data_IF_556270279810
#
_entry.id   IF_556270279810
#
_cell.length_a   1.000
_cell.length_b   1.000
_cell.length_c   1.000
_cell.angle_alpha   90.00
_cell.angle_beta   90.00
_cell.angle_gamma   90.00
#
_symmetry.space_group_name_H-M   'P 1'
#
loop_
_entity.id
_entity.type
_entity.pdbx_description
1 polymer ?
#
# COMPACT_ATOMS: atom_id res chain seq x y z
N UNK A 1 -6.56 15.10 -32.26
CA UNK A 1 -5.68 14.98 -30.70
C UNK A 1 -4.38 13.86 -31.18
N UNK A 2 -3.64 14.01 -30.65
CA UNK A 2 -2.25 13.55 -30.56
C UNK A 2 -2.79 12.21 -30.16
N UNK A 3 -1.95 10.41 -30.73
CA UNK A 3 -1.95 9.91 -30.75
C UNK A 3 -1.61 9.01 -29.46
N UNK A 4 -0.41 9.69 -28.83
CA UNK A 4 0.47 9.52 -27.24
C UNK A 4 -1.16 10.15 -25.99
N UNK A 5 -1.72 11.05 -27.00
CA UNK A 5 -3.23 11.73 -25.77
C UNK A 5 -4.17 10.64 -25.72
N UNK A 6 -4.10 10.28 -27.21
CA UNK A 6 -5.53 8.78 -27.29
C UNK A 6 -4.91 8.06 -26.11
N UNK A 7 -3.57 6.93 -26.18
CA UNK A 7 -3.60 6.03 -25.63
C UNK A 7 -3.62 6.35 -23.79
N UNK A 8 -2.89 7.47 -23.50
CA UNK A 8 -3.04 7.89 -22.24
C UNK A 8 -4.77 8.32 -22.00
N UNK A 9 -5.26 8.19 -22.33
CA UNK A 9 -6.86 8.56 -21.90
C UNK A 9 -7.39 7.62 -22.10
N UNK A 10 -7.10 6.37 -23.14
CA UNK A 10 -7.26 5.13 -22.11
C UNK A 10 -6.87 4.51 -21.52
N UNK A 11 -6.19 4.52 -21.51
CA UNK A 11 -4.90 3.70 -20.27
C UNK A 11 -5.45 4.39 -18.56
N UNK A 12 -5.56 5.97 -18.80
CA UNK A 12 -5.92 7.08 -17.47
C UNK A 12 -6.84 7.63 -17.84
N UNK A 13 -8.16 6.82 -17.98
CA UNK A 13 -9.31 7.86 -18.24
C UNK A 13 -10.16 8.94 -16.97
N UNK A 14 -10.49 10.24 -17.40
CA UNK A 14 -11.25 10.93 -16.65
C UNK A 14 -12.93 10.63 -16.92
N UNK A 15 -13.39 10.71 -15.67
CA UNK A 15 -15.09 10.29 -15.61
C UNK A 15 -15.69 11.30 -14.87
N UNK A 16 -16.56 12.15 -15.72
CA UNK A 16 -17.31 13.22 -14.92
C UNK A 16 -18.41 12.10 -13.99
N UNK A 17 -18.82 12.68 -12.90
CA UNK A 17 -19.23 12.09 -11.73
C UNK A 17 -20.85 12.23 -11.96
N UNK A 18 -21.70 11.38 -12.28
CA UNK A 18 -22.84 11.57 -12.52
C UNK A 18 -23.82 12.18 -11.60
N UNK A 19 -24.28 13.35 -11.61
CA UNK A 19 -24.96 14.24 -10.62
C UNK A 19 -26.43 13.62 -10.09
N UNK A 20 -27.08 12.43 -10.82
CA UNK A 20 -28.07 11.63 -10.59
C UNK A 20 -28.41 10.28 -9.72
N UNK A 21 -27.11 9.74 -10.02
CA UNK A 21 -26.90 8.44 -9.87
C UNK A 21 -25.70 7.76 -8.76
N UNK A 22 -25.33 7.30 -8.17
CA UNK A 22 -23.65 7.23 -8.08
C UNK A 22 -22.91 6.38 -9.04
N UNK A 23 -21.94 7.10 -9.03
CA UNK A 23 -20.46 6.66 -10.00
C UNK A 23 -20.56 5.09 -10.03
N UNK A 24 -20.31 4.65 -11.25
CA UNK A 24 -20.25 3.06 -11.20
C UNK A 24 -18.58 2.58 -10.59
N UNK A 25 -18.08 2.41 -9.79
CA UNK A 25 -17.09 1.92 -9.82
C UNK A 25 -16.14 1.19 -10.86
N UNK A 26 -14.75 1.18 -10.99
CA UNK A 26 -14.30 0.21 -11.97
C UNK A 26 -13.87 -1.03 -11.46
N UNK A 27 -14.45 -1.90 -12.94
CA UNK A 27 -14.86 -2.95 -12.78
C UNK A 27 -13.26 -3.72 -13.33
N UNK A 28 -12.36 -3.55 -14.10
CA UNK A 28 -11.38 -4.22 -14.27
C UNK A 28 -10.09 -3.24 -13.10
N UNK A 29 -8.89 -3.84 -13.26
CA UNK A 29 -7.37 -3.32 -12.51
C UNK A 29 -7.43 -1.87 -13.31
N UNK A 30 -6.65 -0.86 -12.60
CA UNK A 30 -6.43 0.34 -13.20
C UNK A 30 -6.42 1.21 -12.67
N UNK A 31 -6.04 2.63 -13.35
CA UNK A 31 -6.82 3.83 -12.58
C UNK A 31 -7.81 4.69 -13.62
N UNK A 32 -8.30 5.91 -13.01
CA UNK A 32 -8.57 7.16 -13.53
C UNK A 32 -9.18 8.05 -12.43
N UNK A 33 -9.25 9.12 -13.26
CA UNK A 33 -9.76 10.36 -12.88
C UNK A 33 -11.37 10.41 -12.47
N UNK A 34 -11.39 11.03 -10.74
CA UNK A 34 -13.05 11.56 -11.68
C UNK A 34 -13.28 12.56 -11.11
N UNK A 35 -14.12 13.51 -12.03
CA UNK A 35 -14.52 14.81 -12.06
C UNK A 35 -15.25 15.15 -10.87
N UNK A 36 -15.75 15.36 -10.00
CA UNK A 36 -16.75 15.49 -9.23
C UNK A 36 -16.99 16.99 -8.81
N UNK A 37 -18.15 17.18 -8.40
CA UNK A 37 -18.57 19.03 -8.13
C UNK A 37 -17.96 19.26 -7.05
N UNK A 38 -17.31 18.26 -6.01
CA UNK A 38 -16.41 18.62 -5.04
C UNK A 38 -15.16 18.21 -4.95
N UNK A 39 -14.63 18.24 -6.37
CA UNK A 39 -12.96 18.24 -6.51
C UNK A 39 -12.86 17.24 -7.38
N UNK A 40 -11.40 17.10 -7.55
CA UNK A 40 -10.45 15.74 -8.71
C UNK A 40 -10.31 14.44 -7.86
N UNK A 41 -10.74 13.23 -8.03
CA UNK A 41 -10.13 12.19 -7.50
C UNK A 41 -9.36 11.69 -8.14
N UNK A 42 -8.82 10.23 -7.45
CA UNK A 42 -8.03 9.33 -7.83
C UNK A 42 -8.64 8.16 -7.03
N UNK A 43 -9.36 7.12 -8.39
CA UNK A 43 -9.67 5.90 -8.46
C UNK A 43 -8.54 4.82 -8.63
N UNK A 44 -8.07 4.35 -7.41
CA UNK A 44 -6.77 3.15 -7.85
C UNK A 44 -7.97 1.73 -7.57
N UNK A 45 -8.26 0.69 -8.88
CA UNK A 45 -8.63 -0.52 -8.70
C UNK A 45 -7.27 -1.67 -9.06
N UNK A 46 -7.42 -2.68 -7.97
CA UNK A 46 -6.06 -3.68 -7.67
C UNK A 46 -7.09 -4.81 -7.42
N UNK A 47 -6.80 -5.82 -8.19
CA UNK A 47 -7.35 -7.33 -6.98
C UNK A 47 -7.97 -7.65 -5.66
N UNK A 48 -6.59 -6.67 -5.27
CA UNK A 48 -7.00 -6.85 -3.61
C UNK A 48 -7.67 -5.43 -2.63
N UNK A 49 -7.46 -4.71 -3.72
CA UNK A 49 -8.10 -3.38 -3.10
C UNK A 49 -8.19 -2.65 -3.90
N UNK A 50 -9.75 -1.80 -3.48
CA UNK A 50 -10.24 -0.48 -4.52
C UNK A 50 -9.78 1.10 -3.80
N UNK A 51 -9.31 1.94 -4.14
CA UNK A 51 -9.21 3.50 -3.35
C UNK A 51 -9.77 4.27 -3.67
N UNK A 52 -10.17 5.07 -3.32
CA UNK A 52 -10.75 6.36 -3.81
C UNK A 52 -9.94 7.98 -2.89
N UNK A 53 -9.35 8.38 -3.51
CA UNK A 53 -8.68 9.61 -3.11
C UNK A 53 -8.81 11.14 -3.48
N UNK A 54 -8.87 12.02 -2.93
CA UNK A 54 -9.19 13.46 -2.95
C UNK A 54 -7.94 14.02 -3.24
N UNK A 55 -7.72 14.41 -4.93
CA UNK A 55 -6.27 14.92 -5.26
C UNK A 55 -6.41 16.64 -5.13
N UNK A 56 -7.50 16.89 -5.11
CA UNK A 56 -7.63 18.70 -5.14
C UNK A 56 -9.24 19.26 -5.17
N UNK A 57 -9.48 19.93 -4.40
CA UNK A 57 -11.19 20.82 -3.95
C UNK A 57 -10.85 21.96 -5.05
N UNK A 58 -11.69 22.57 -5.95
CA UNK A 58 -12.06 23.69 -6.43
C UNK A 58 -12.06 25.03 -5.94
N UNK A 59 -11.27 26.06 -5.95
CA UNK A 59 -11.15 27.46 -5.44
C UNK A 59 -11.99 28.40 -5.99
N UNK A 60 -12.62 28.16 -7.52
CA UNK A 60 -13.62 28.81 -7.68
C UNK A 60 -15.41 28.85 -7.20
N UNK A 61 -15.82 29.94 -7.22
CA UNK A 61 -17.19 29.99 -6.78
C UNK A 61 -18.11 29.06 -7.58
N UNK A 62 -18.19 29.37 -9.26
CA UNK A 62 -19.14 28.09 -10.04
C UNK A 62 -19.25 26.95 -9.66
N UNK A 63 -20.41 26.39 -9.16
CA UNK A 63 -20.28 24.94 -9.46
C UNK A 63 -20.02 24.63 -10.37
N UNK A 64 -19.18 23.42 -10.49
CA UNK A 64 -19.04 21.89 -11.41
C UNK A 64 -20.33 21.32 -11.60
N UNK A 65 -21.05 20.95 -12.93
CA UNK A 65 -22.51 20.76 -12.87
C UNK A 65 -22.18 18.99 -13.18
N UNK A 66 -21.60 18.69 -11.46
CA UNK A 66 -21.12 16.78 -11.85
C UNK A 66 -22.13 16.38 -9.88
N UNK A 67 -21.79 15.26 -10.28
CA UNK A 67 -21.95 14.68 -8.68
C UNK A 67 -21.22 14.87 -7.88
N UNK A 68 -21.35 14.27 -6.14
CA UNK A 68 -20.17 14.36 -5.51
C UNK A 68 -19.76 13.00 -5.44
N UNK A 69 -18.37 13.04 -5.12
CA UNK A 69 -17.68 11.88 -5.09
C UNK A 69 -17.30 11.74 -3.53
N UNK A 70 -16.36 10.89 -2.79
CA UNK A 70 -16.29 10.35 -1.28
C UNK A 70 -14.76 9.43 -1.59
N UNK A 71 -14.11 9.89 -0.09
CA UNK A 71 -12.86 8.64 -0.43
C UNK A 71 -13.65 7.86 -0.06
N UNK A 72 -12.83 6.57 -0.57
CA UNK A 72 -13.32 4.82 0.04
C UNK A 72 -11.80 4.31 -0.17
N UNK A 73 -11.86 3.43 1.11
CA UNK A 73 -11.21 1.64 1.08
C UNK A 73 -11.52 0.52 1.35
N UNK A 74 -11.63 -0.31 -0.01
CA UNK A 74 -12.44 -1.37 -0.07
C UNK A 74 -11.26 -2.60 -0.21
N UNK A 75 -10.95 -3.15 1.18
CA UNK A 75 -9.54 -4.51 0.87
C UNK A 75 -10.43 -5.89 0.29
N UNK A 76 -10.30 -5.94 -0.30
CA UNK A 76 -10.64 -7.69 -1.15
C UNK A 76 -9.95 -8.84 -0.65
N UNK A 77 -8.82 -9.08 -0.06
CA UNK A 77 -8.00 -9.85 0.17
C UNK A 77 -8.04 -10.63 1.11
N UNK A 78 -9.30 -10.22 1.91
CA UNK A 78 -9.53 -10.20 3.48
C UNK A 78 -8.40 -9.94 4.52
N UNK A 79 -8.10 -9.79 5.53
CA UNK A 79 -7.43 -9.75 6.28
C UNK A 79 -6.14 -10.41 6.10
N UNK A 80 -4.28 -9.87 6.45
CA UNK A 80 -3.38 -10.54 6.23
C UNK A 80 -3.50 -11.14 7.72
N UNK A 81 -2.67 -12.43 7.74
CA UNK A 81 -2.64 -13.00 8.42
C UNK A 81 -1.46 -13.15 9.57
N UNK A 82 -1.43 -12.98 10.80
CA UNK A 82 -0.81 -12.10 11.91
C UNK A 82 0.27 -13.21 12.27
N UNK A 83 0.50 -14.41 11.70
CA UNK A 83 1.59 -15.75 11.79
C UNK A 83 2.75 -15.13 10.75
N UNK A 84 2.06 -14.18 9.18
CA UNK A 84 3.18 -14.28 8.66
C UNK A 84 3.93 -12.75 8.71
N UNK A 85 3.43 -11.98 9.95
CA UNK A 85 3.70 -10.52 10.24
C UNK A 85 5.19 -11.16 11.02
N UNK A 86 4.26 -11.94 12.23
CA UNK A 86 5.05 -12.53 12.84
C UNK A 86 6.52 -13.30 12.59
N UNK A 87 6.23 -14.30 11.44
CA UNK A 87 7.01 -14.72 10.66
C UNK A 87 8.05 -13.90 10.26
N UNK A 88 7.83 -12.62 10.01
CA UNK A 88 9.07 -11.71 9.54
C UNK A 88 9.27 -11.13 10.58
N UNK A 89 8.96 -11.34 12.21
CA UNK A 89 9.47 -10.44 12.89
C UNK A 89 10.46 -11.60 13.64
N UNK A 90 10.42 -12.56 13.56
CA UNK A 90 11.68 -14.01 13.47
C UNK A 90 12.84 -13.54 12.24
N UNK A 91 12.64 -13.35 11.21
CA UNK A 91 13.13 -12.80 10.13
C UNK A 91 14.27 -11.82 10.64
N UNK A 92 13.33 -10.97 10.78
CA UNK A 92 14.39 -9.52 11.15
C UNK A 92 15.44 -9.49 12.66
N UNK A 93 14.61 -10.34 13.42
CA UNK A 93 15.76 -10.70 14.83
C UNK A 93 16.42 -11.48 14.37
N UNK A 94 16.23 -12.60 13.37
CA UNK A 94 18.02 -13.62 12.99
C UNK A 94 18.42 -12.28 11.98
N UNK A 95 18.82 -11.77 11.60
CA UNK A 95 18.90 -10.56 10.42
C UNK A 95 19.99 -9.81 11.58
N UNK A 96 19.67 -9.48 12.52
CA UNK A 96 20.52 -8.69 13.25
C UNK A 96 21.57 -8.88 13.14
N UNK A 97 22.51 -7.80 13.48
CA UNK A 97 21.98 -6.13 13.25
C UNK A 97 21.34 -5.39 12.25
N UNK A 98 21.68 -6.38 11.11
CA UNK A 98 21.21 -5.10 10.03
C UNK A 98 19.28 -5.93 9.59
N UNK A 99 19.59 -4.65 8.90
CA UNK A 99 17.82 -4.44 8.33
C UNK A 99 17.79 -5.81 7.30
N UNK A 100 16.44 -6.29 7.33
CA UNK A 100 15.95 -7.29 6.56
C UNK A 100 14.28 -6.78 5.70
N UNK A 101 14.15 -7.54 4.41
CA UNK A 101 12.97 -7.23 3.71
C UNK A 101 12.80 -8.23 3.46
N UNK A 102 10.86 -8.05 3.53
CA UNK A 102 10.31 -9.46 2.97
C UNK A 102 9.13 -8.71 2.47
N UNK A 103 8.05 -9.55 1.57
CA UNK A 103 6.60 -9.42 1.30
C UNK A 103 5.86 -10.02 1.34
N UNK A 104 4.59 -9.35 1.97
CA UNK A 104 3.60 -9.83 1.92
C UNK A 104 2.49 -10.09 0.76
N UNK A 105 2.27 -11.63 0.11
CA UNK A 105 1.84 -11.19 -1.14
C UNK A 105 0.55 -11.97 -0.87
N UNK A 106 -0.31 -11.67 -1.95
CA UNK A 106 -1.90 -12.59 -1.94
C UNK A 106 -1.83 -12.57 -3.46
N UNK A 107 -2.42 -14.05 -3.43
CA UNK A 107 -2.84 -14.24 -4.85
C UNK A 107 -4.06 -14.82 -5.17
N UNK A 108 -4.31 -13.98 -6.50
CA UNK A 108 -6.12 -14.06 -6.26
C UNK A 108 -7.20 -15.28 -6.77
N UNK A 109 -6.54 -16.11 -7.35
CA UNK A 109 -7.10 -17.58 -7.71
C UNK A 109 -7.50 -17.76 -6.67
N UNK A 110 -6.41 -18.37 -5.47
CA UNK A 110 -6.15 -19.54 -4.10
C UNK A 110 -6.74 -18.47 -2.99
N UNK A 111 -6.50 -17.08 -2.86
CA UNK A 111 -7.12 -16.47 -1.90
C UNK A 111 -5.85 -16.44 -0.84
N UNK A 112 -4.44 -17.00 -1.22
CA UNK A 112 -4.03 -17.81 -0.18
C UNK A 112 -2.47 -16.34 0.08
N UNK A 113 -2.43 -16.47 1.50
CA UNK A 113 -1.04 -14.97 1.35
C UNK A 113 0.25 -15.95 1.62
N UNK A 114 1.20 -14.87 1.48
CA UNK A 114 2.90 -16.09 1.54
C UNK A 114 3.44 -14.87 1.88
N UNK A 115 4.34 -15.33 3.10
CA UNK A 115 5.59 -14.43 3.24
C UNK A 115 7.36 -14.73 2.39
N UNK A 116 7.14 -13.83 1.41
CA UNK A 116 8.41 -13.70 0.18
C UNK A 116 9.87 -13.17 1.21
N UNK A 117 11.27 -13.61 1.37
CA UNK A 117 11.96 -13.11 1.98
C UNK A 117 12.63 -12.44 0.98
N UNK A 118 12.84 -11.23 0.87
CA UNK A 118 13.46 -10.31 -0.23
C UNK A 118 14.93 -10.51 0.08
N UNK A 119 15.74 -11.61 -0.86
CA UNK A 119 17.30 -11.15 -0.84
C UNK A 119 17.89 -9.89 -0.81
N UNK A 120 18.70 -9.65 -0.07
CA UNK A 120 19.79 -8.30 0.11
C UNK A 120 20.60 -7.81 -1.19
N UNK A 121 20.50 -6.99 -1.78
CA UNK A 121 21.47 -6.56 -2.34
C UNK A 121 22.32 -5.80 -1.97
N UNK A 122 22.38 -5.06 -1.14
CA UNK A 122 22.93 -4.05 0.15
C UNK A 122 22.16 -4.13 1.43
N UNK A 123 22.29 -4.17 2.30
CA UNK A 123 21.84 -4.02 3.57
C UNK A 123 22.81 -3.88 4.54
N UNK A 124 22.55 -2.59 5.77
CA UNK A 124 23.21 -2.70 6.75
C UNK A 124 22.44 -2.12 8.29
N UNK A 125 22.64 -1.25 9.08
CA UNK A 125 22.26 -1.10 10.43
C UNK A 125 20.94 0.27 9.75
N UNK A 126 21.34 0.63 9.05
CA UNK A 126 20.36 1.79 8.24
C UNK A 126 20.09 2.01 7.16
N UNK A 127 20.48 0.92 6.23
CA UNK A 127 19.68 0.24 5.15
C UNK A 127 19.59 -0.30 4.14
N UNK A 128 18.80 -0.76 3.26
CA UNK A 128 18.19 -1.97 2.95
C UNK A 128 18.24 -1.60 1.38
N UNK A 129 18.68 -2.26 0.44
CA UNK A 129 18.42 -2.28 -0.89
C UNK A 129 18.28 -3.90 -1.02
N UNK A 130 17.06 -4.40 -2.26
CA UNK A 130 16.72 -5.83 -2.14
C UNK A 130 16.31 -5.10 -3.62
N UNK A 131 16.47 -6.27 -4.61
CA UNK A 131 15.77 -6.61 -6.35
C UNK A 131 14.03 -7.30 -5.55
N UNK A 132 13.31 -6.37 -6.17
CA UNK A 132 11.98 -6.55 -6.19
C UNK A 132 11.39 -7.71 -6.87
N UNK A 133 10.97 -8.78 -6.32
CA UNK A 133 11.32 -10.59 -6.67
C UNK A 133 10.18 -10.13 -8.15
N UNK A 134 10.24 -10.99 -8.91
CA UNK A 134 8.83 -10.71 -9.56
C UNK A 134 7.60 -11.88 -9.32
N UNK A 135 6.61 -11.35 -9.61
CA UNK A 135 5.50 -11.93 -9.05
C UNK A 135 4.75 -13.18 -10.05
N UNK A 136 4.28 -14.23 -8.98
CA UNK A 136 3.37 -14.96 -10.31
C UNK A 136 2.67 -14.16 -10.86
N UNK A 137 2.08 -15.32 -11.93
CA UNK A 137 0.79 -15.05 -12.66
C UNK A 137 -0.22 -14.37 -11.20
N UNK A 138 -0.93 -13.41 -11.18
CA UNK A 138 -1.84 -13.28 -10.48
C UNK A 138 -1.37 -13.38 -9.36
N UNK A 139 -0.51 -13.01 -8.74
CA UNK A 139 0.04 -13.06 -7.50
C UNK A 139 0.21 -11.38 -7.08
N UNK A 140 -0.13 -10.79 -5.98
CA UNK A 140 -0.37 -9.54 -5.95
C UNK A 140 0.59 -9.19 -4.14
N UNK A 141 1.88 -7.69 -4.60
CA UNK A 141 2.24 -7.41 -2.91
C UNK A 141 0.92 -6.55 -2.48
N UNK A 142 0.90 -7.05 -1.39
CA UNK A 142 0.12 -6.69 -0.15
C UNK A 142 0.30 -5.66 0.71
N UNK A 143 2.06 -6.28 1.46
CA UNK A 143 2.51 -5.49 2.54
C UNK A 143 4.15 -5.76 1.87
N UNK A 144 4.25 -4.57 1.85
CA UNK A 144 5.92 -4.44 2.16
C UNK A 144 6.59 -3.77 3.31
N UNK A 145 7.30 -5.14 3.80
CA UNK A 145 8.10 -5.25 4.90
C UNK A 145 9.38 -5.01 5.12
N UNK A 146 10.15 -3.93 5.68
CA UNK A 146 11.33 -4.09 6.13
C UNK A 146 11.46 -3.71 7.62
N UNK A 147 13.25 -3.45 8.32
CA UNK A 147 12.99 -3.77 9.69
C UNK A 147 14.15 -2.62 10.15
N UNK A 148 13.92 -2.05 11.10
CA UNK A 148 15.21 -1.02 11.56
C UNK A 148 16.36 -1.88 12.49
N UNK A 149 16.30 -3.23 12.52
CA UNK A 149 17.34 -3.78 13.79
C UNK A 149 17.08 -3.92 15.07
N UNK A 150 18.38 -2.92 15.43
CA UNK A 150 17.89 -1.96 17.01
C UNK A 150 17.07 -0.67 17.46
N UNK A 151 17.18 -0.04 16.23
CA UNK A 151 16.79 1.47 16.05
C UNK A 151 14.81 0.91 15.76
N UNK A 152 13.72 1.93 16.23
CA UNK A 152 12.49 2.42 16.34
C UNK A 152 11.84 2.48 14.94
N UNK A 153 10.77 2.03 14.71
CA UNK A 153 10.46 1.60 13.47
C UNK A 153 10.07 3.10 12.97
N UNK A 154 10.10 3.69 11.79
CA UNK A 154 9.59 5.06 11.32
C UNK A 154 9.86 5.12 9.86
N UNK A 155 8.96 5.77 8.71
CA UNK A 155 9.28 5.91 7.49
C UNK A 155 10.30 7.57 7.36
N UNK A 156 11.57 7.06 6.55
CA UNK A 156 12.55 7.85 6.17
C UNK A 156 11.62 8.55 5.11
N UNK A 157 12.58 9.66 4.19
CA UNK A 157 12.75 9.89 3.22
C UNK A 157 12.97 9.11 2.14
N UNK A 158 13.71 8.33 2.39
CA UNK A 158 13.83 7.19 1.11
C UNK A 158 13.12 6.56 0.89
N UNK A 159 12.20 5.66 1.98
CA UNK A 159 10.79 5.29 1.82
C UNK A 159 9.61 5.72 1.13
N UNK A 160 9.78 6.98 1.30
CA UNK A 160 8.69 8.00 0.94
C UNK A 160 9.21 7.89 -0.60
N UNK A 161 10.32 8.18 -1.26
CA UNK A 161 11.03 7.87 -2.57
C UNK A 161 10.19 6.61 -3.48
N UNK A 162 10.61 5.39 -2.53
CA UNK A 162 10.65 4.07 -3.08
C UNK A 162 8.87 3.58 -2.84
N UNK A 163 8.21 4.56 -2.10
CA UNK A 163 6.57 4.26 -2.36
C UNK A 163 5.77 5.37 -3.03
N UNK A 164 6.24 6.26 -3.35
CA UNK A 164 5.78 7.45 -4.21
C UNK A 164 4.85 6.77 -5.19
N UNK A 165 4.69 5.99 -5.93
CA UNK A 165 4.60 5.01 -7.01
C UNK A 165 3.22 3.75 -6.86
N UNK A 166 3.90 3.66 -5.72
CA UNK A 166 3.16 2.25 -5.25
C UNK A 166 1.80 2.44 -4.37
N UNK A 167 1.06 1.00 -4.68
CA UNK A 167 -0.41 0.82 -3.97
C UNK A 167 -0.28 -0.53 -3.02
N UNK A 168 0.22 -0.44 -1.68
CA UNK A 168 0.89 -1.37 -0.73
C UNK A 168 0.55 -0.85 0.71
N UNK A 169 0.43 -1.47 1.83
CA UNK A 169 0.60 -1.58 2.66
C UNK A 169 2.18 -1.51 3.07
N UNK A 170 2.94 -0.32 3.68
CA UNK A 170 4.11 -0.47 4.02
C UNK A 170 4.02 -0.72 5.33
N UNK A 171 4.73 -1.99 6.33
CA UNK A 171 5.15 -2.38 7.59
C UNK A 171 6.47 -2.13 7.65
N UNK A 172 7.16 -1.15 9.01
CA UNK A 172 8.18 -1.18 9.35
C UNK A 172 8.47 -1.55 10.94
N UNK A 173 9.24 -2.79 11.30
CA UNK A 173 9.41 -2.93 12.27
C UNK A 173 10.76 -2.52 13.25
N UNK A 174 11.16 -2.04 14.40
CA UNK A 174 12.23 -1.60 14.79
C UNK A 174 11.90 -2.46 16.32
N UNK A 175 13.53 -2.35 17.06
CA UNK A 175 13.03 -2.98 17.94
C UNK A 175 13.39 -4.17 17.84
N UNK A 176 14.06 -5.09 17.00
CA UNK A 176 13.74 -6.10 16.39
C UNK A 176 14.29 -7.25 17.55
N UNK A 177 15.32 -7.01 18.78
CA UNK A 177 15.82 -7.72 19.59
C UNK A 177 14.98 -7.64 20.85
N UNK A 178 13.37 -7.35 20.90
CA UNK A 178 12.31 -7.11 21.97
C UNK A 178 11.34 -7.01 21.01
N UNK A 179 10.32 -6.98 22.06
CA UNK A 179 8.72 -6.40 21.07
C UNK A 179 9.41 -5.39 20.32
N UNK A 180 8.86 -6.20 18.82
CA UNK A 180 8.88 -4.21 18.00
C UNK A 180 7.83 -3.32 18.27
N UNK A 181 8.66 -2.32 18.18
CA UNK A 181 8.16 -0.98 17.58
C UNK A 181 7.39 -1.13 16.21
N UNK A 182 6.20 -0.79 15.96
CA UNK A 182 5.68 -0.61 14.23
C UNK A 182 5.30 0.68 13.95
N UNK A 183 5.76 0.69 12.59
CA UNK A 183 4.90 1.77 11.70
C UNK A 183 4.33 0.89 10.23
N UNK A 184 3.13 1.66 10.71
CA UNK A 184 2.02 1.06 9.19
C UNK A 184 1.57 2.22 8.70
N UNK A 185 1.73 1.95 7.27
CA UNK A 185 1.40 2.93 6.09
C UNK A 185 0.24 2.62 5.19
N UNK A 186 -0.61 3.00 4.29
CA UNK A 186 -1.42 2.92 3.35
C UNK A 186 -0.41 3.31 2.19
N UNK A 187 0.14 3.25 1.05
CA UNK A 187 0.38 3.93 -0.01
C UNK A 187 -0.26 3.88 -0.89
N UNK A 188 -1.34 4.98 -1.40
CA UNK A 188 -1.86 4.87 -2.32
C UNK A 188 -1.18 6.32 -3.81
N UNK A 189 -0.45 5.87 -4.23
CA UNK A 189 0.51 6.56 -5.40
C UNK A 189 0.75 8.10 -4.96
N UNK A 190 1.44 8.12 -4.37
CA UNK A 190 2.15 9.68 -3.12
C UNK A 190 1.39 10.13 -2.37
N UNK A 191 -0.04 9.34 -1.81
CA UNK A 191 -0.53 9.87 -0.68
C UNK A 191 0.05 8.88 0.29
N UNK A 192 0.36 9.23 1.49
CA UNK A 192 1.18 8.32 2.49
C UNK A 192 -0.12 8.34 3.54
N UNK A 193 -1.12 7.30 4.15
CA UNK A 193 -1.50 7.00 5.55
C UNK A 193 -1.05 6.40 6.43
N UNK A 194 -0.08 7.23 7.32
CA UNK A 194 0.28 6.56 8.44
C UNK A 194 -0.88 6.21 9.09
N UNK A 195 -1.01 4.93 9.70
CA UNK A 195 -1.63 4.18 10.46
C UNK A 195 -1.62 4.68 11.84
N UNK A 196 -2.30 4.95 12.90
CA UNK A 196 -2.07 5.43 14.42
C UNK A 196 -1.78 4.12 15.39
N UNK A 197 -2.81 2.96 14.89
CA UNK A 197 -2.31 1.62 14.91
C UNK A 197 -2.47 0.72 13.99
N UNK A 198 -1.74 -0.93 14.69
CA UNK A 198 -1.94 -1.98 14.11
C UNK A 198 -3.15 -2.98 14.27
N UNK A 199 -3.29 -3.49 13.53
CA UNK A 199 -4.74 -4.66 14.16
C UNK A 199 -4.51 -5.79 15.30
N UNK A 200 -5.06 -5.44 16.12
CA UNK A 200 -4.76 -5.87 17.56
C UNK A 200 -4.42 -7.80 17.39
N UNK A 201 -4.62 -8.03 16.38
CA UNK A 201 -4.28 -9.87 15.99
C UNK A 201 -2.70 -10.06 15.56
N UNK A 202 -2.03 -8.34 15.30
CA UNK A 202 -0.29 -8.62 14.32
C UNK A 202 -0.12 -8.11 16.11
N UNK A 203 -0.29 -7.39 17.14
CA UNK A 203 0.14 -6.52 18.33
C UNK A 203 0.33 -7.66 18.53
N UNK A 204 -0.91 -8.70 19.24
CA UNK A 204 -0.79 -10.36 19.70
C UNK A 204 0.19 -10.79 19.36
N UNK A 205 0.08 -11.13 18.17
CA UNK A 205 1.55 -12.06 17.36
C UNK A 205 2.73 -11.45 17.60
N UNK A 206 3.08 -10.33 17.44
CA UNK A 206 4.26 -9.25 17.94
C UNK A 206 4.86 -10.24 19.03
N UNK A 207 3.91 -9.55 20.04
CA UNK A 207 4.03 -9.69 21.60
C UNK A 207 4.09 -11.05 22.12
N UNK A 208 4.09 -12.05 21.16
CA UNK A 208 4.06 -13.64 21.52
C UNK A 208 5.54 -14.03 21.16
N UNK A 209 5.97 -13.20 19.71
CA UNK A 209 7.81 -13.89 19.72
C UNK A 209 8.58 -13.59 20.64
N UNK A 210 8.21 -13.27 21.92
CA UNK A 210 9.03 -12.46 23.04
C UNK A 210 9.32 -13.54 23.74
N UNK A 211 8.13 -14.53 24.01
CA UNK A 211 7.47 -15.43 24.99
C UNK A 211 9.17 -16.64 24.90
#
# INVERSE_FOLDING_TARGET
>A
MNPVDQVLQASFPSVMVPAREPVVPMSASGERLLIASNGVFLEINRPWIRLVRQLGSYGWRTPVPYGLAAEATEVRCGPVPAELVAGFARMARTALPNEAGAWITWNGSTGAFRLVPLPSLSHGPAHLRYERPQLEADEWLVVDCHSHGHGKAFFSSTDDGDDLHDVKLALVLGHCHRTPSVALRLCAKGRFEVQEAVPERWQAALSGEVA
#
